data_IF_381384607447
#
_entry.id   IF_381384607447
#
_cell.length_a   1.000
_cell.length_b   1.000
_cell.length_c   1.000
_cell.angle_alpha   90.00
_cell.angle_beta   90.00
_cell.angle_gamma   90.00
#
_symmetry.space_group_name_H-M   'P 1'
#
loop_
_entity.id
_entity.type
_entity.pdbx_description
1 polymer ?
#
# COMPACT_ATOMS: atom_id res chain seq x y z
N UNK A 1 -97.28 -4.73 -12.79
CA UNK A 1 -98.03 -6.17 -11.77
C UNK A 1 -95.88 -5.87 -10.56
N UNK A 2 -96.19 -5.39 -9.58
CA UNK A 2 -95.35 -5.60 -8.46
C UNK A 2 -93.73 -5.94 -8.47
N UNK A 3 -93.32 -4.78 -8.02
CA UNK A 3 -91.47 -5.13 -7.44
C UNK A 3 -90.99 -6.35 -6.60
N UNK A 4 -90.24 -6.91 -6.25
CA UNK A 4 -88.88 -6.06 -6.16
C UNK A 4 -87.66 -7.26 -6.34
N UNK A 5 -86.46 -5.96 -5.25
CA UNK A 5 -85.28 -6.40 -5.18
C UNK A 5 -84.31 -7.61 -5.37
N UNK A 6 -83.19 -7.18 -5.84
CA UNK A 6 -81.89 -7.68 -4.81
C UNK A 6 -80.56 -6.91 -5.02
N UNK A 7 -80.13 -6.59 -3.84
CA UNK A 7 -78.73 -5.76 -3.61
C UNK A 7 -77.88 -7.47 -3.81
N UNK A 8 -76.06 -7.17 -4.30
CA UNK A 8 -75.16 -7.45 -4.15
C UNK A 8 -74.31 -6.67 -4.22
N UNK A 9 -73.18 -6.61 -3.49
CA UNK A 9 -72.22 -5.80 -2.63
C UNK A 9 -70.63 -6.21 -3.40
N UNK A 10 -69.51 -5.51 -3.03
CA UNK A 10 -68.53 -5.72 -2.56
C UNK A 10 -67.65 -5.90 -4.06
N UNK A 11 -66.44 -5.51 -4.47
CA UNK A 11 -65.45 -4.62 -3.65
C UNK A 11 -64.51 -4.12 -4.35
N UNK A 12 -64.24 -2.44 -4.46
CA UNK A 12 -62.94 -1.53 -4.80
C UNK A 12 -61.76 -2.09 -4.05
N UNK A 13 -60.80 -3.09 -4.99
CA UNK A 13 -59.34 -2.99 -4.06
C UNK A 13 -58.20 -1.93 -4.96
N UNK A 14 -58.28 -0.95 -4.12
CA UNK A 14 -57.79 -0.61 -3.90
C UNK A 14 -56.08 -0.64 -3.39
N UNK A 15 -55.53 -0.45 -4.88
CA UNK A 15 -53.93 -1.83 -4.16
C UNK A 15 -53.08 0.27 -4.03
N UNK A 16 -52.98 -0.10 -2.59
CA UNK A 16 -52.09 1.17 -2.38
C UNK A 16 -50.78 0.56 -2.62
N UNK A 17 -49.73 1.67 -3.18
CA UNK A 17 -48.34 0.85 -3.56
C UNK A 17 -47.59 1.67 -2.77
N UNK A 18 -46.79 0.94 -1.47
CA UNK A 18 -46.07 1.49 -0.46
C UNK A 18 -44.54 1.58 -0.86
N UNK A 19 -44.59 2.56 -1.29
CA UNK A 19 -43.22 2.84 -1.64
C UNK A 19 -42.18 2.63 0.09
N UNK A 20 -41.26 1.76 -0.58
CA UNK A 20 -39.92 1.02 0.29
C UNK A 20 -39.12 1.73 0.60
N UNK A 21 -38.95 2.79 1.13
CA UNK A 21 -37.62 4.03 1.04
C UNK A 21 -36.04 2.57 1.78
N UNK A 22 -35.87 1.64 1.35
CA UNK A 22 -35.06 0.79 1.84
C UNK A 22 -33.60 1.85 2.66
N UNK A 23 -33.03 1.40 3.84
CA UNK A 23 -31.98 2.34 4.19
C UNK A 23 -30.84 2.12 3.19
N UNK A 24 -30.20 2.91 2.76
CA UNK A 24 -29.18 3.15 2.10
C UNK A 24 -27.81 2.98 3.00
N UNK A 25 -27.42 2.20 2.63
CA UNK A 25 -25.72 1.73 3.25
C UNK A 25 -25.26 2.56 2.74
N UNK A 26 -24.84 3.30 4.05
CA UNK A 26 -23.62 4.49 3.40
C UNK A 26 -21.94 3.39 3.46
N UNK A 27 -21.76 3.87 2.02
CA UNK A 27 -20.28 3.09 2.34
C UNK A 27 -19.27 4.07 3.31
N UNK A 28 -18.39 3.25 3.94
CA UNK A 28 -17.34 3.84 4.39
C UNK A 28 -16.66 4.09 3.61
N UNK A 29 -16.28 5.52 3.47
CA UNK A 29 -15.04 5.53 2.25
C UNK A 29 -13.85 5.31 3.02
N UNK A 30 -13.65 3.70 2.33
CA UNK A 30 -12.41 3.38 2.58
C UNK A 30 -10.90 4.66 2.13
N UNK A 31 -10.27 4.42 3.11
CA UNK A 31 -8.83 5.73 2.49
C UNK A 31 -8.01 4.70 1.60
N UNK A 32 -7.59 5.81 0.58
CA UNK A 32 -6.76 5.58 -0.60
C UNK A 32 -5.39 4.53 -0.17
N UNK A 33 -5.18 3.15 -0.53
CA UNK A 33 -4.49 2.59 -0.24
C UNK A 33 -2.74 2.98 -1.74
N UNK A 34 -1.78 2.74 -1.68
CA UNK A 34 -0.92 3.08 -2.31
C UNK A 34 0.12 1.78 -1.81
N UNK A 35 0.25 0.98 -2.91
CA UNK A 35 1.00 -0.17 -2.64
C UNK A 35 2.64 0.26 -3.30
N UNK A 36 3.32 -0.33 -2.58
CA UNK A 36 4.82 -0.23 -3.56
C UNK A 36 5.96 -1.39 -2.45
N UNK A 37 6.63 -1.88 -3.30
CA UNK A 37 7.51 -3.10 -2.98
C UNK A 37 8.50 -2.73 -1.85
N UNK A 38 8.89 -3.62 -1.13
CA UNK A 38 10.13 -3.18 -0.44
C UNK A 38 11.26 -2.98 -0.98
N UNK A 39 12.30 -2.60 -0.65
CA UNK A 39 13.51 -1.63 -1.96
C UNK A 39 13.22 -0.88 -3.29
N UNK A 40 11.74 -1.30 -3.39
CA UNK A 40 11.18 0.13 -4.42
C UNK A 40 11.03 1.69 -3.55
N UNK A 41 11.22 2.14 -4.77
CA UNK A 41 10.27 3.47 -4.77
C UNK A 41 9.42 3.87 -5.44
N UNK A 42 8.42 4.83 -5.17
CA UNK A 42 7.08 5.06 -5.26
C UNK A 42 6.84 6.60 -5.76
N UNK A 43 7.10 6.90 -6.63
CA UNK A 43 7.05 8.27 -7.19
C UNK A 43 5.57 9.14 -7.40
N UNK A 44 4.75 9.84 -6.50
CA UNK A 44 3.67 10.57 -6.08
C UNK A 44 3.63 11.99 -5.84
N UNK A 45 2.42 13.03 -6.06
CA UNK A 45 2.25 13.83 -6.29
C UNK A 45 1.16 14.48 -5.03
N UNK A 46 1.69 15.31 -4.11
CA UNK A 46 0.94 15.21 -3.22
C UNK A 46 -0.03 16.66 -3.67
N UNK A 47 -1.67 16.76 -2.81
CA UNK A 47 -2.19 17.54 -2.64
C UNK A 47 -1.57 19.46 -2.40
N UNK A 48 -1.80 20.07 -3.26
CA UNK A 48 -2.00 21.21 -3.54
C UNK A 48 -1.75 21.73 -1.81
N UNK A 49 -0.60 22.96 -1.23
CA UNK A 49 -0.83 23.32 -0.02
C UNK A 49 0.01 22.69 0.93
N UNK A 50 0.31 21.34 0.79
CA UNK A 50 0.89 20.03 1.72
C UNK A 50 2.19 20.93 1.93
N UNK A 51 2.53 21.05 3.06
CA UNK A 51 3.99 22.06 4.19
C UNK A 51 4.43 20.64 4.51
N UNK A 52 3.68 19.77 5.26
CA UNK A 52 4.32 18.79 6.38
C UNK A 52 3.76 17.83 5.93
N UNK A 53 4.48 16.66 6.10
CA UNK A 53 4.60 15.01 5.61
C UNK A 53 4.84 14.38 7.03
N UNK A 54 3.90 13.31 7.29
CA UNK A 54 3.92 12.78 8.90
C UNK A 54 3.81 11.01 7.93
N UNK A 55 5.05 10.22 8.54
CA UNK A 55 4.78 8.98 8.38
C UNK A 55 4.47 8.06 9.34
N UNK A 56 3.36 7.23 10.09
CA UNK A 56 3.22 6.68 10.89
C UNK A 56 4.49 5.62 11.47
N UNK A 57 4.70 5.13 10.66
CA UNK A 57 6.07 4.18 10.77
C UNK A 57 7.07 4.20 9.74
N UNK A 58 8.43 5.28 10.10
CA UNK A 58 9.45 5.22 9.17
C UNK A 58 10.20 3.83 8.99
N UNK A 59 10.16 2.57 9.65
CA UNK A 59 10.73 1.39 9.90
C UNK A 59 10.12 0.70 8.70
N UNK A 60 8.87 0.79 8.28
CA UNK A 60 8.00 0.02 7.22
C UNK A 60 8.17 1.20 5.86
N UNK A 61 7.75 2.55 5.75
CA UNK A 61 7.92 3.30 4.88
C UNK A 61 8.41 4.86 5.21
N UNK A 62 9.48 5.28 4.40
CA UNK A 62 9.96 6.23 4.09
C UNK A 62 9.71 7.27 2.97
N UNK A 63 9.82 8.16 2.89
CA UNK A 63 9.53 9.54 1.92
C UNK A 63 10.53 10.47 2.14
N UNK A 64 10.70 11.07 0.78
CA UNK A 64 11.76 12.04 0.97
C UNK A 64 10.90 13.34 -0.28
N UNK A 65 10.45 14.57 0.36
CA UNK A 65 9.83 15.66 -0.41
C UNK A 65 10.50 16.49 -1.45
N UNK A 66 10.33 16.27 -2.31
CA UNK A 66 11.10 17.21 -3.87
C UNK A 66 10.56 18.53 -3.92
N UNK A 67 11.00 18.96 -4.30
CA UNK A 67 10.76 20.38 -4.85
C UNK A 67 9.24 20.00 -6.01
N UNK A 68 8.71 21.21 -5.80
CA UNK A 68 7.23 21.14 -6.42
C UNK A 68 5.94 20.28 -6.20
N UNK A 69 6.03 19.46 -4.59
CA UNK A 69 5.60 18.98 -4.14
C UNK A 69 5.30 17.43 -4.68
N UNK A 70 6.43 17.26 -5.36
CA UNK A 70 6.86 15.35 -5.65
C UNK A 70 7.23 14.71 -4.46
N UNK A 71 6.13 13.86 -3.89
CA UNK A 71 6.94 13.14 -2.88
C UNK A 71 7.64 11.85 -3.37
N UNK A 72 8.52 10.95 -3.38
CA UNK A 72 9.68 9.91 -3.50
C UNK A 72 9.33 8.91 -2.06
N UNK A 73 8.55 7.89 -2.13
CA UNK A 73 7.60 6.74 -0.94
C UNK A 73 8.87 5.70 -1.58
N UNK A 74 9.68 5.30 -0.47
CA UNK A 74 10.33 4.44 -0.38
C UNK A 74 9.49 3.14 0.56
N UNK A 75 9.04 1.88 0.35
CA UNK A 75 9.04 0.73 1.08
C UNK A 75 10.49 0.22 1.41
N UNK A 76 10.44 -0.08 2.75
CA UNK A 76 11.71 -0.55 3.50
C UNK A 76 11.57 -1.88 4.12
N UNK A 77 10.02 -2.06 4.73
CA UNK A 77 10.05 -3.13 5.29
C UNK A 77 8.64 -3.67 5.10
N UNK A 78 8.33 -4.83 5.08
CA UNK A 78 6.49 -5.33 4.96
C UNK A 78 6.17 -4.40 5.82
N UNK A 79 4.50 -4.81 5.63
CA UNK A 79 3.62 -4.26 6.63
C UNK A 79 2.62 -3.02 6.08
N UNK A 80 1.97 -2.61 6.82
CA UNK A 80 0.98 -1.32 6.45
C UNK A 80 1.59 -0.11 7.79
N UNK A 81 1.12 1.14 7.05
CA UNK A 81 1.45 2.17 7.66
C UNK A 81 0.34 3.14 7.25
N UNK A 82 0.62 4.32 7.83
CA UNK A 82 -0.34 5.47 6.83
C UNK A 82 0.50 6.72 6.39
N UNK A 83 0.45 7.72 5.49
CA UNK A 83 0.83 8.84 5.50
C UNK A 83 0.30 10.27 5.94
N UNK A 84 -0.13 11.15 6.11
CA UNK A 84 0.04 12.14 6.48
C UNK A 84 0.46 13.79 5.76
N UNK A 85 -0.88 14.37 5.58
CA UNK A 85 -0.11 15.50 4.92
C UNK A 85 -1.33 16.63 5.66
N UNK A 86 -0.44 17.51 6.19
CA UNK A 86 -1.06 18.96 6.55
C UNK A 86 -0.32 19.86 5.99
N UNK A 87 -1.42 21.00 6.17
CA UNK A 87 -1.20 22.44 5.49
C UNK A 87 -0.36 23.12 6.77
N UNK A 88 -0.04 24.63 6.19
CA UNK A 88 0.58 25.34 6.92
C UNK A 88 -0.08 25.83 8.31
N UNK A 89 -1.10 25.78 8.58
CA UNK A 89 -1.61 25.61 9.59
C UNK A 89 -1.92 24.52 10.56
N UNK A 90 -1.50 23.36 9.40
CA UNK A 90 -1.81 22.22 11.03
C UNK A 90 -2.91 21.19 10.64
N UNK A 91 -3.72 21.53 9.75
CA UNK A 91 -4.91 20.82 9.41
C UNK A 91 -4.48 20.19 8.69
N UNK A 92 -5.46 18.76 8.78
CA UNK A 92 -4.95 17.51 7.98
C UNK A 92 -5.48 17.70 6.46
N UNK A 93 -4.86 17.74 5.05
CA UNK A 93 -5.71 18.08 4.05
C UNK A 93 -5.51 16.29 3.63
N UNK A 94 -4.89 15.40 3.71
CA UNK A 94 -4.95 14.01 3.21
C UNK A 94 -4.51 12.84 4.22
N UNK A 95 -5.29 11.97 4.08
CA UNK A 95 -4.79 10.81 4.95
C UNK A 95 -4.74 9.71 4.33
N UNK A 96 -3.18 8.86 3.50
CA UNK A 96 -2.98 7.74 3.07
C UNK A 96 -2.57 6.46 3.61
N UNK A 97 -3.05 5.13 2.94
CA UNK A 97 -2.19 3.83 3.30
C UNK A 97 -1.38 3.37 2.97
N UNK A 98 -0.55 3.12 3.48
CA UNK A 98 0.83 2.83 2.63
C UNK A 98 0.54 0.74 2.84
N UNK A 99 0.67 0.68 1.67
CA UNK A 99 1.19 -1.08 1.84
C UNK A 99 2.57 -1.53 0.98
N UNK A 100 3.35 -2.02 2.26
CA UNK A 100 4.48 -2.61 1.55
C UNK A 100 4.71 -3.97 1.42
N UNK A 101 4.82 -4.84 -0.01
CA UNK A 101 5.03 -6.01 -0.15
C UNK A 101 5.56 -6.16 -0.86
N UNK A 102 6.40 -7.68 -0.90
CA UNK A 102 7.08 -8.12 -1.85
C UNK A 102 7.77 -7.45 -3.41
N UNK A 103 8.74 -7.29 -3.27
CA UNK A 103 9.44 -6.75 -4.73
C UNK A 103 8.93 -8.25 -5.55
N UNK A 104 8.02 -7.73 -6.76
CA UNK A 104 7.87 -8.76 -7.75
C UNK A 104 8.81 -8.95 -8.99
N UNK A 105 9.90 -8.15 -8.75
CA UNK A 105 11.09 -8.87 -9.58
C UNK A 105 11.18 -10.20 -9.16
N UNK A 106 11.68 -10.58 -10.40
CA UNK A 106 11.79 -12.13 -10.76
C UNK A 106 12.99 -12.71 -9.70
N UNK A 107 12.38 -12.85 -8.46
CA UNK A 107 12.99 -13.23 -7.42
C UNK A 107 12.17 -14.66 -7.14
N UNK A 108 13.22 -15.61 -6.77
CA UNK A 108 12.90 -17.10 -6.41
C UNK A 108 13.36 -17.11 -5.25
N UNK A 109 12.35 -17.31 -4.27
CA UNK A 109 12.85 -17.97 -2.79
C UNK A 109 13.00 -19.45 -3.04
N UNK A 110 14.33 -19.96 -2.50
CA UNK A 110 14.54 -20.95 -2.21
C UNK A 110 14.48 -21.33 -0.68
N UNK A 111 13.33 -22.48 -0.23
CA UNK A 111 13.12 -23.10 0.70
C UNK A 111 13.71 -24.56 1.47
N UNK A 112 14.40 -24.51 2.29
CA UNK A 112 15.44 -25.73 2.98
C UNK A 112 14.80 -26.01 4.27
N UNK A 113 14.07 -26.71 4.34
CA UNK A 113 12.98 -27.46 5.71
C UNK A 113 12.60 -26.00 6.16
N UNK A 114 12.19 -26.17 7.74
CA UNK A 114 11.65 -24.84 8.27
C UNK A 114 12.12 -23.88 8.64
N UNK A 115 13.23 -23.20 7.94
CA UNK A 115 13.74 -22.22 8.82
C UNK A 115 15.02 -21.83 7.49
N UNK A 116 15.34 -22.50 6.53
CA UNK A 116 16.54 -22.07 5.26
C UNK A 116 15.63 -21.46 4.40
N UNK A 117 15.39 -20.02 4.50
CA UNK A 117 14.95 -19.26 3.48
C UNK A 117 16.25 -18.47 2.61
N UNK A 118 16.56 -18.70 1.64
CA UNK A 118 17.33 -17.97 0.06
C UNK A 118 16.59 -17.41 -0.55
N UNK A 119 16.73 -16.03 -0.80
CA UNK A 119 16.40 -15.19 -2.11
C UNK A 119 17.20 -15.47 -3.07
N UNK A 120 17.30 -15.36 -4.10
CA UNK A 120 17.88 -15.26 -5.55
C UNK A 120 16.98 -14.42 -6.70
N UNK A 121 17.60 -13.11 -7.42
CA UNK A 121 17.55 -12.70 -8.77
C UNK A 121 17.63 -13.32 -9.68
N UNK A 122 16.73 -13.85 -10.57
CA UNK A 122 17.08 -14.58 -11.22
C UNK A 122 16.98 -14.29 -13.06
N UNK A 123 17.65 -13.37 -13.87
CA UNK A 123 17.81 -13.09 -15.05
C UNK A 123 18.93 -13.04 -15.68
N UNK A 124 19.00 -14.35 -17.13
CA UNK A 124 18.75 -15.65 -16.93
C UNK A 124 19.32 -16.23 -15.95
N UNK A 125 20.37 -15.98 -15.35
CA UNK A 125 21.29 -16.66 -14.23
C UNK A 125 20.80 -16.54 -12.80
N UNK A 126 20.68 -17.20 -11.89
CA UNK A 126 20.31 -16.64 -10.55
C UNK A 126 21.40 -16.34 -9.97
N UNK A 127 21.31 -14.99 -9.72
CA UNK A 127 22.51 -14.24 -8.83
C UNK A 127 21.86 -14.02 -6.77
N UNK A 128 22.83 -14.32 -6.44
CA UNK A 128 22.45 -14.12 -4.78
C UNK A 128 21.50 -12.95 -4.55
N UNK A 129 20.51 -12.76 -3.72
CA UNK A 129 19.88 -11.44 -3.42
C UNK A 129 18.92 -11.88 -1.90
N UNK A 130 19.77 -10.35 -1.20
CA UNK A 130 19.09 -10.43 0.20
C UNK A 130 18.38 -9.87 0.20
N UNK A 131 17.19 -10.80 1.21
CA UNK A 131 15.35 -10.12 1.47
C UNK A 131 15.27 -10.43 2.51
N UNK A 132 14.60 -9.31 3.34
CA UNK A 132 14.20 -9.70 4.34
C UNK A 132 13.56 -10.89 4.54
N UNK A 133 13.85 -11.90 5.61
CA UNK A 133 13.37 -13.12 6.14
C UNK A 133 14.15 -14.50 5.49
N UNK A 134 15.21 -13.56 4.96
CA UNK A 134 16.19 -15.16 4.84
C UNK A 134 17.20 -15.31 5.69
N UNK A 135 17.92 -16.35 5.87
CA UNK A 135 18.38 -17.16 6.87
C UNK A 135 19.38 -15.58 7.49
N UNK A 136 19.77 -15.91 8.75
CA UNK A 136 20.66 -15.16 9.26
C UNK A 136 21.64 -15.13 8.46
N UNK A 137 22.62 -16.90 8.71
CA UNK A 137 24.03 -16.97 7.82
C UNK A 137 24.52 -16.21 6.46
N UNK A 138 23.11 -16.74 5.76
CA UNK A 138 23.03 -16.07 4.10
C UNK A 138 23.12 -14.88 4.00
N UNK A 139 21.98 -13.68 5.08
CA UNK A 139 21.96 -12.23 5.05
C UNK A 139 23.51 -11.99 5.17
N UNK A 140 24.02 -12.20 6.48
CA UNK A 140 25.27 -12.03 6.77
C UNK A 140 26.31 -12.17 5.47
N UNK A 141 26.53 -13.16 5.51
CA UNK A 141 27.62 -13.20 4.36
C UNK A 141 27.39 -12.77 2.92
N UNK A 142 26.46 -12.62 2.41
CA UNK A 142 26.29 -11.87 1.23
C UNK A 142 26.02 -10.43 1.19
N UNK A 143 25.64 -9.97 2.78
CA UNK A 143 25.87 -8.58 2.72
C UNK A 143 27.19 -7.93 2.79
N UNK A 144 27.67 -9.02 3.47
CA UNK A 144 29.14 -8.47 4.28
C UNK A 144 30.00 -8.72 2.90
N UNK A 145 29.91 -9.59 1.65
CA UNK A 145 30.65 -9.78 0.46
C UNK A 145 30.28 -8.27 -0.37
N UNK A 146 28.96 -7.87 -0.39
CA UNK A 146 28.71 -6.25 -0.57
C UNK A 146 28.78 -5.08 -0.33
N UNK A 147 29.54 -4.91 1.28
CA UNK A 147 30.32 -3.96 2.03
C UNK A 147 31.60 -4.34 1.74
N UNK A 148 32.43 -5.21 1.55
CA UNK A 148 33.64 -5.46 1.60
C UNK A 148 33.88 -4.75 -0.06
N UNK A 149 32.73 -5.13 -1.00
CA UNK A 149 33.26 -4.83 -2.77
C UNK A 149 32.82 -3.18 -2.65
N UNK A 150 31.95 -2.71 -1.62
CA UNK A 150 32.15 -1.23 -1.86
C UNK A 150 33.04 -0.13 -0.41
N UNK A 151 33.10 -1.11 0.62
CA UNK A 151 34.44 -0.30 0.37
C UNK A 151 35.46 -0.37 -0.18
N UNK A 152 36.03 -1.40 -1.23
CA UNK A 152 37.25 -1.47 -2.13
C UNK A 152 36.78 -0.53 -3.26
N UNK A 153 35.94 -0.19 -3.62
CA UNK A 153 35.35 0.75 -4.77
C UNK A 153 35.32 2.12 -3.79
N UNK A 154 35.17 2.60 -2.28
CA UNK A 154 35.15 3.34 -2.19
C UNK A 154 36.98 3.67 -2.01
N UNK A 155 37.44 2.87 -1.95
CA UNK A 155 39.22 3.32 -1.44
C UNK A 155 39.73 3.47 -2.98
N UNK A 156 39.29 2.52 -3.61
CA UNK A 156 39.51 3.04 -5.57
C UNK A 156 39.33 4.15 -6.16
N UNK A 157 38.27 5.38 -5.11
CA UNK A 157 37.68 6.10 -6.06
C UNK A 157 37.95 7.26 -5.01
N UNK A 158 39.23 7.03 -4.56
CA UNK A 158 39.78 8.15 -3.40
C UNK A 158 40.45 9.87 -4.10
N UNK A 159 39.78 10.93 -3.40
CA UNK A 159 39.19 12.31 -3.23
C UNK A 159 40.31 12.40 -4.68
N UNK A 160 39.20 13.41 -6.17
CA UNK A 160 40.00 13.57 -6.65
C UNK A 160 40.84 14.91 -6.89
N UNK A 161 42.00 14.27 -6.92
CA UNK A 161 42.98 14.83 -7.41
C UNK A 161 42.80 16.59 -8.14
#
# INVERSE_FOLDING_TARGET
MRRPVLRLAAGLLAASAALHAGPGLAAEAALPVVSVSVDNAKVMRLPEKTQTVIVGNPLIADVTLQKNGVLVLTGKSFGATNLIALDAAGAMIAETMIRVEASQASVVTVQRGPSERNSYSCTPVCQPSVQLGDTADYFGQVSGQADRRRKLAADAAGPDK
#
